data_IF_208209561811
#
_entry.id   IF_208209561811
#
_cell.length_a   1.000
_cell.length_b   1.000
_cell.length_c   1.000
_cell.angle_alpha   90.00
_cell.angle_beta   90.00
_cell.angle_gamma   90.00
#
_symmetry.space_group_name_H-M   'P 1'
#
loop_
_entity.id
_entity.type
_entity.pdbx_description
1 polymer ?
#
# COMPACT_ATOMS: atom_id res chain seq x y z
N UNK A 1 -25.63 16.03 -5.30
CA UNK A 1 -24.46 17.00 -5.58
C UNK A 1 -23.20 17.13 -4.81
N UNK A 2 -22.17 17.57 -5.70
CA UNK A 2 -20.93 17.94 -5.54
C UNK A 2 -20.11 16.70 -5.41
N UNK A 3 -20.44 15.68 -5.61
CA UNK A 3 -19.65 14.72 -5.76
C UNK A 3 -18.65 14.34 -7.45
N UNK A 4 -19.58 14.73 -7.92
CA UNK A 4 -18.79 15.37 -9.72
C UNK A 4 -19.10 16.87 -10.05
N UNK A 5 -18.42 17.30 -10.44
CA UNK A 5 -18.24 18.77 -11.04
C UNK A 5 -18.36 18.85 -12.64
N UNK A 6 -19.30 19.01 -13.40
CA UNK A 6 -18.81 19.45 -15.17
C UNK A 6 -18.43 20.89 -15.66
N UNK A 7 -17.37 20.98 -15.96
CA UNK A 7 -16.57 22.12 -16.98
C UNK A 7 -17.09 22.28 -17.89
N UNK A 8 -18.14 23.25 -18.01
CA UNK A 8 -18.94 23.46 -19.35
C UNK A 8 -17.48 24.07 -20.32
N UNK A 9 -16.44 24.45 -20.21
CA UNK A 9 -15.64 25.27 -21.31
C UNK A 9 -14.96 24.09 -21.66
N UNK A 10 -14.45 23.20 -20.82
CA UNK A 10 -13.58 21.89 -21.47
C UNK A 10 -14.22 20.63 -21.72
N UNK A 11 -15.53 20.78 -21.34
CA UNK A 11 -16.31 19.44 -21.59
C UNK A 11 -16.17 18.24 -21.16
N UNK A 12 -15.15 18.10 -19.75
CA UNK A 12 -15.21 17.58 -18.71
C UNK A 12 -15.71 17.58 -17.38
N UNK A 13 -15.97 15.89 -16.93
CA UNK A 13 -16.17 15.86 -15.65
C UNK A 13 -15.41 15.81 -14.27
N UNK A 14 -15.27 16.32 -12.99
CA UNK A 14 -13.87 16.36 -12.54
C UNK A 14 -14.73 15.82 -11.34
N UNK A 15 -13.83 15.55 -10.82
CA UNK A 15 -13.95 14.92 -8.94
C UNK A 15 -14.74 16.16 -8.16
N UNK A 16 -15.89 16.50 -8.01
CA UNK A 16 -16.32 17.07 -7.07
C UNK A 16 -16.09 17.48 -5.33
N UNK A 17 -15.93 18.69 -4.87
CA UNK A 17 -15.41 18.88 -3.36
C UNK A 17 -16.24 17.53 -2.45
N UNK A 18 -17.27 17.54 -2.69
CA UNK A 18 -18.39 16.65 -1.64
C UNK A 18 -17.50 15.16 -1.43
N UNK A 19 -16.93 14.57 -2.49
CA UNK A 19 -15.88 13.04 -2.34
C UNK A 19 -14.95 13.80 -1.52
N UNK A 20 -14.81 15.21 -1.48
CA UNK A 20 -13.16 15.49 -0.46
C UNK A 20 -13.87 15.13 0.91
N UNK A 21 -14.59 15.55 1.04
CA UNK A 21 -15.57 15.69 2.98
C UNK A 21 -15.81 14.00 2.83
N UNK A 22 -16.02 13.35 1.59
CA UNK A 22 -16.61 11.76 2.35
C UNK A 22 -15.34 11.17 2.63
N UNK A 23 -14.17 11.60 1.75
CA UNK A 23 -13.09 10.21 2.45
C UNK A 23 -12.10 11.27 3.21
N UNK A 24 -12.45 12.54 3.75
CA UNK A 24 -11.77 12.68 5.20
C UNK A 24 -12.37 12.13 6.60
N UNK A 25 -13.41 11.80 5.90
CA UNK A 25 -14.53 11.22 7.42
C UNK A 25 -13.65 9.59 7.34
N UNK A 26 -13.37 9.01 6.11
CA UNK A 26 -13.26 7.98 6.34
C UNK A 26 -11.16 7.65 6.82
N UNK A 27 -10.83 8.84 6.65
CA UNK A 27 -9.47 8.97 7.12
C UNK A 27 -10.13 9.17 9.39
N UNK A 28 -10.78 9.98 9.06
CA UNK A 28 -11.15 9.99 10.25
C UNK A 28 -11.30 9.17 11.43
N UNK A 29 -12.74 8.32 10.84
CA UNK A 29 -13.00 7.29 11.00
C UNK A 29 -11.42 5.96 11.90
N UNK A 30 -10.60 6.04 11.14
CA UNK A 30 -9.40 5.26 10.98
C UNK A 30 -8.36 5.39 11.86
N UNK A 31 -8.37 5.56 13.36
CA UNK A 31 -7.67 6.59 14.13
C UNK A 31 -6.16 5.62 14.04
N UNK A 32 -5.91 5.00 13.39
CA UNK A 32 -4.83 4.29 13.34
C UNK A 32 -3.72 5.29 12.11
N UNK A 33 -4.13 6.17 11.29
CA UNK A 33 -3.54 6.98 10.24
C UNK A 33 -3.47 8.17 10.88
N UNK A 34 -3.85 8.73 11.73
CA UNK A 34 -3.42 9.71 13.02
C UNK A 34 -2.27 9.54 14.24
N UNK A 35 -2.45 8.08 14.47
CA UNK A 35 -1.40 7.34 15.46
C UNK A 35 -0.10 7.19 14.73
N UNK A 36 -0.54 6.56 13.58
CA UNK A 36 0.82 6.27 12.36
C UNK A 36 1.76 7.02 12.30
N UNK A 37 1.15 8.25 11.87
CA UNK A 37 2.04 9.71 11.07
C UNK A 37 3.12 10.52 12.59
N UNK A 38 3.30 10.43 13.04
CA UNK A 38 4.31 10.38 13.97
C UNK A 38 5.34 9.70 13.48
N UNK A 39 5.41 8.39 13.54
CA UNK A 39 5.83 6.64 13.37
C UNK A 39 6.81 7.12 12.20
N UNK A 40 5.73 7.25 10.97
CA UNK A 40 6.43 7.45 9.49
C UNK A 40 7.49 9.13 9.64
N UNK A 41 6.45 9.68 10.07
CA UNK A 41 7.58 11.16 10.12
C UNK A 41 9.33 10.51 10.68
N UNK A 42 9.17 10.36 11.70
CA UNK A 42 10.41 10.10 12.28
C UNK A 42 11.08 8.11 11.91
N UNK A 43 10.30 7.67 11.02
CA UNK A 43 10.90 6.80 9.57
C UNK A 43 11.31 7.28 8.61
N UNK A 44 11.01 8.33 7.78
CA UNK A 44 11.36 9.28 6.90
C UNK A 44 12.93 10.11 7.13
N UNK A 45 12.91 10.72 8.41
CA UNK A 45 13.86 11.32 9.08
C UNK A 45 15.14 10.18 9.41
N UNK A 46 14.86 9.07 9.48
CA UNK A 46 15.88 7.86 10.53
C UNK A 46 16.67 7.68 8.97
N UNK A 47 15.71 7.68 7.96
CA UNK A 47 16.19 6.96 6.70
C UNK A 47 16.47 7.73 5.42
N UNK A 48 16.16 9.27 5.74
CA UNK A 48 16.39 10.02 4.49
C UNK A 48 15.19 9.57 3.25
N UNK A 49 13.94 8.64 3.08
CA UNK A 49 13.50 8.14 2.08
C UNK A 49 11.84 8.44 2.87
N UNK A 50 10.94 8.09 1.41
CA UNK A 50 9.55 8.77 1.49
C UNK A 50 8.76 7.12 2.38
N UNK A 51 7.82 7.34 3.59
CA UNK A 51 7.78 6.85 4.00
C UNK A 51 5.88 6.79 3.77
N UNK A 52 5.63 5.65 3.67
CA UNK A 52 4.01 5.23 3.65
C UNK A 52 3.65 4.28 4.45
N UNK A 53 2.29 4.14 4.37
CA UNK A 53 1.22 3.61 5.16
C UNK A 53 -0.14 3.02 4.11
N UNK A 54 -0.04 1.72 3.89
CA UNK A 54 -1.31 1.15 3.60
C UNK A 54 -2.24 0.03 3.94
N UNK A 55 -3.11 -0.10 3.50
CA UNK A 55 -3.96 -1.13 4.21
C UNK A 55 -4.72 -2.19 3.10
N UNK A 56 -4.75 -3.01 3.42
CA UNK A 56 -5.37 -4.29 2.25
C UNK A 56 -7.17 -3.45 1.94
N UNK A 57 -7.46 -3.60 0.83
CA UNK A 57 -8.64 -2.60 0.51
C UNK A 57 -9.11 -3.92 -1.05
N UNK A 58 -10.12 -5.21 -1.13
CA UNK A 58 -10.35 -5.93 -2.07
C UNK A 58 -9.21 -6.28 -2.73
N UNK A 59 -8.42 -6.55 -2.16
CA UNK A 59 -7.13 -7.62 -2.74
C UNK A 59 -6.26 -6.44 -3.56
N UNK A 60 -6.60 -5.02 -2.80
CA UNK A 60 -5.21 -4.07 -2.90
C UNK A 60 -4.49 -3.78 -2.29
N UNK A 61 -3.55 -2.68 -2.28
CA UNK A 61 -3.18 -2.36 -1.14
C UNK A 61 -3.82 -0.42 -1.50
N UNK A 62 -4.72 0.11 -0.36
CA UNK A 62 -4.88 1.40 -0.13
C UNK A 62 -3.77 2.07 0.49
N UNK A 63 -2.97 3.04 0.25
CA UNK A 63 -2.52 4.02 0.34
C UNK A 63 -3.22 4.92 1.13
N UNK A 64 -3.12 5.14 2.23
CA UNK A 64 -3.72 5.72 3.09
C UNK A 64 -3.01 7.26 4.10
N UNK A 65 -1.56 7.01 4.11
CA UNK A 65 -0.73 7.88 4.62
C UNK A 65 0.60 8.10 3.97
N UNK A 66 1.25 9.17 3.69
CA UNK A 66 2.30 9.39 3.39
C UNK A 66 3.34 10.36 4.16
N UNK A 67 4.31 10.51 4.35
CA UNK A 67 5.29 11.65 4.95
C UNK A 67 6.38 11.13 3.57
N UNK A 68 6.37 12.63 2.99
CA UNK A 68 7.33 12.86 1.78
C UNK A 68 9.06 12.67 2.53
N UNK A 69 9.93 12.60 1.99
CA UNK A 69 11.33 12.84 1.67
C UNK A 69 10.98 14.12 0.62
N UNK A 70 12.07 14.66 1.23
CA UNK A 70 12.33 15.85 0.42
C UNK A 70 13.67 15.69 -1.11
N UNK A 71 14.02 14.40 -0.90
CA UNK A 71 14.84 13.84 -2.00
C UNK A 71 14.22 14.24 -3.21
N UNK A 72 15.23 14.90 -4.44
CA UNK A 72 14.72 14.97 -6.15
C UNK A 72 14.00 13.59 -6.75
N UNK A 73 14.41 12.34 -6.54
CA UNK A 73 13.81 11.20 -6.57
C UNK A 73 13.29 10.18 -5.39
N UNK A 74 12.13 10.08 -5.36
CA UNK A 74 11.08 9.36 -4.56
C UNK A 74 10.23 8.78 -4.71
N UNK A 75 10.09 7.86 -3.90
CA UNK A 75 8.95 6.70 -4.34
C UNK A 75 7.73 8.07 -3.81
N UNK A 76 6.53 8.10 -5.11
CA UNK A 76 5.58 8.40 -4.74
C UNK A 76 4.42 8.00 -5.28
N UNK A 77 3.96 7.65 -4.00
CA UNK A 77 2.27 7.03 -3.75
C UNK A 77 1.52 7.62 -2.91
N UNK A 78 0.41 8.91 -3.62
CA UNK A 78 -0.06 9.76 -2.61
C UNK A 78 -1.59 8.82 -2.13
N UNK A 79 -2.04 9.30 -1.05
CA UNK A 79 -3.03 8.91 0.00
C UNK A 79 -4.31 8.49 -1.31
N UNK A 80 -4.89 7.43 -1.50
CA UNK A 80 -5.99 7.11 -2.40
C UNK A 80 -5.30 6.04 -3.43
N UNK A 81 -4.19 5.88 -3.79
CA UNK A 81 -3.63 5.05 -4.63
C UNK A 81 -3.92 3.88 -4.32
N UNK A 82 -3.49 3.24 -5.63
CA UNK A 82 -4.56 1.26 -5.32
C UNK A 82 -3.15 0.90 -5.40
N UNK A 83 -2.42 -0.47 -5.14
CA UNK A 83 -1.39 -1.28 -5.61
C UNK A 83 -1.65 -2.70 -5.45
N UNK A 84 -1.44 -3.56 -6.66
CA UNK A 84 -1.40 -4.93 -6.32
C UNK A 84 -0.69 -5.56 -5.37
N UNK A 85 -1.09 -6.31 -4.06
CA UNK A 85 -0.73 -6.39 -3.13
C UNK A 85 0.51 -7.70 -3.31
N UNK A 86 0.72 -8.45 -4.55
CA UNK A 86 1.49 -9.78 -4.98
C UNK A 86 3.02 -8.89 -5.43
N UNK A 87 2.72 -7.41 -6.01
CA UNK A 87 3.77 -6.80 -6.69
C UNK A 87 4.18 -5.38 -5.93
N UNK A 88 4.10 -5.48 -4.70
CA UNK A 88 4.55 -4.07 -3.22
C UNK A 88 5.22 -4.54 -2.10
N UNK A 89 5.95 -4.43 -1.28
CA UNK A 89 6.50 -4.84 -0.24
C UNK A 89 5.08 -4.27 0.47
N UNK A 90 4.85 -3.14 0.65
CA UNK A 90 3.81 -2.93 1.41
C UNK A 90 2.51 -3.80 1.50
N UNK A 91 2.02 -4.59 0.39
CA UNK A 91 0.93 -5.48 0.25
C UNK A 91 1.66 -6.88 0.81
N UNK A 92 2.56 -7.63 0.23
CA UNK A 92 3.29 -8.58 0.63
C UNK A 92 3.17 -8.97 2.07
N UNK A 93 3.54 -7.88 3.04
CA UNK A 93 4.26 -7.82 4.21
C UNK A 93 2.84 -8.18 5.30
N UNK A 94 1.28 -7.85 5.10
CA UNK A 94 0.48 -8.25 5.55
C UNK A 94 0.01 -9.18 5.19
N UNK A 95 -0.01 -9.39 4.03
CA UNK A 95 -0.23 -10.90 3.12
C UNK A 95 0.54 -11.75 3.82
N UNK A 96 1.57 -11.58 3.80
CA UNK A 96 2.61 -12.92 4.61
C UNK A 96 2.07 -13.38 5.94
N UNK A 97 1.27 -12.58 6.62
CA UNK A 97 0.47 -12.92 8.03
C UNK A 97 -0.65 -13.40 7.34
N UNK A 98 -1.07 -13.24 6.62
CA UNK A 98 -2.60 -13.86 6.56
C UNK A 98 -2.57 -15.39 6.91
N UNK A 99 -3.81 -15.67 7.46
CA UNK A 99 -3.99 -17.19 7.01
C UNK A 99 -4.40 -17.77 5.26
N UNK A 100 -4.21 -19.26 5.62
CA UNK A 100 -4.31 -19.66 3.47
C UNK A 100 -5.67 -19.14 3.42
N UNK A 101 -7.04 -19.39 4.14
CA UNK A 101 -8.10 -18.47 3.59
C UNK A 101 -8.64 -17.48 3.40
N UNK A 102 -7.83 -16.58 4.26
CA UNK A 102 -7.68 -15.25 3.95
C UNK A 102 -6.38 -14.75 2.34
N UNK A 103 -5.56 -15.24 2.31
CA UNK A 103 -4.54 -15.22 1.30
C UNK A 103 -5.70 -15.94 -0.35
N UNK A 104 -6.22 -16.39 0.00
CA UNK A 104 -6.94 -17.15 -1.59
C UNK A 104 -7.87 -16.31 -1.24
N UNK A 105 -8.66 -15.63 -0.31
CA UNK A 105 -9.57 -14.36 -0.55
C UNK A 105 -9.14 -13.22 -1.68
N UNK A 106 -7.73 -12.68 -1.09
CA UNK A 106 -7.11 -11.84 -1.40
C UNK A 106 -6.17 -11.78 -2.83
N UNK A 107 -5.98 -12.83 -3.17
CA UNK A 107 -5.32 -13.48 -4.36
C UNK A 107 -5.98 -14.73 -4.80
N UNK A 108 -7.26 -14.15 -5.46
CA UNK A 108 -7.87 -14.77 -6.61
C UNK A 108 -7.40 -15.28 -7.96
N UNK A 109 -7.00 -16.30 -7.91
CA UNK A 109 -6.05 -16.77 -9.29
C UNK A 109 -4.79 -17.51 -8.95
N UNK A 110 -4.16 -17.90 -9.78
CA UNK A 110 -3.21 -18.56 -9.95
C UNK A 110 -1.57 -17.67 -10.46
N UNK A 111 -2.21 -16.92 -11.66
CA UNK A 111 -1.55 -16.08 -12.59
C UNK A 111 -1.86 -14.32 -12.03
N UNK A 112 -0.68 -13.96 -11.76
CA UNK A 112 -0.72 -12.13 -11.44
C UNK A 112 -0.11 -11.28 -12.65
N UNK A 113 -0.66 -9.81 -12.52
CA UNK A 113 0.00 -8.90 -13.53
C UNK A 113 1.66 -9.00 -13.48
N UNK A 114 2.50 -9.05 -14.54
CA UNK A 114 3.61 -8.55 -14.61
C UNK A 114 3.91 -7.57 -14.94
N UNK A 115 4.42 -6.71 -14.30
CA UNK A 115 4.74 -5.31 -14.13
C UNK A 115 6.23 -5.07 -15.14
N UNK A 116 7.09 -5.72 -14.47
CA UNK A 116 8.58 -6.41 -14.65
C UNK A 116 8.97 -7.28 -14.56
N UNK A 117 10.02 -7.81 -15.16
CA UNK A 117 11.30 -9.17 -15.68
C UNK A 117 11.30 -9.54 -14.16
N UNK A 118 11.06 -9.20 -12.74
CA UNK A 118 11.10 -9.19 -11.43
C UNK A 118 9.96 -9.59 -10.70
N UNK A 119 8.49 -9.16 -11.10
CA UNK A 119 7.35 -9.30 -10.48
C UNK A 119 6.79 -10.83 -10.22
N UNK A 120 6.43 -10.86 -9.01
CA UNK A 120 6.39 -12.20 -8.67
C UNK A 120 4.47 -12.42 -9.38
N UNK A 121 5.07 -13.56 -10.59
CA UNK A 121 3.44 -13.44 -11.33
C UNK A 121 3.23 -14.87 -11.10
N UNK A 122 3.44 -15.81 -10.75
CA UNK A 122 3.07 -17.31 -10.28
C UNK A 122 2.98 -17.18 -8.82
N UNK A 123 1.90 -17.92 -8.46
CA UNK A 123 1.64 -18.25 -7.11
C UNK A 123 2.22 -19.13 -6.21
N UNK A 124 2.94 -19.98 -7.19
CA UNK A 124 3.79 -20.62 -5.89
C UNK A 124 5.33 -20.14 -5.69
N UNK A 125 6.27 -19.06 -6.77
CA UNK A 125 7.14 -17.92 -6.59
C UNK A 125 6.42 -17.23 -5.12
N UNK A 126 5.00 -16.72 -5.69
CA UNK A 126 4.75 -15.95 -4.76
C UNK A 126 4.80 -16.41 -3.15
N UNK A 127 3.49 -17.68 -2.75
CA UNK A 127 3.88 -18.81 -1.65
C UNK A 127 5.22 -18.56 -0.88
N UNK A 128 6.39 -19.40 -1.71
CA UNK A 128 7.67 -19.31 -1.01
C UNK A 128 8.25 -17.44 -0.31
N UNK A 129 7.71 -16.40 -1.08
CA UNK A 129 8.31 -15.47 -0.99
C UNK A 129 7.57 -15.12 0.40
N UNK A 130 6.70 -15.16 0.53
CA UNK A 130 5.64 -15.06 2.00
C UNK A 130 5.93 -15.61 2.88
N UNK A 131 6.59 -17.14 2.15
CA UNK A 131 7.07 -17.64 3.81
C UNK A 131 8.20 -17.23 4.26
N UNK A 132 9.15 -16.45 3.87
CA UNK A 132 10.82 -15.93 3.68
C UNK A 132 10.41 -14.45 4.52
N UNK A 133 9.20 -13.71 4.19
CA UNK A 133 8.69 -12.83 4.47
C UNK A 133 8.57 -13.16 6.10
N UNK A 134 7.54 -13.50 6.20
CA UNK A 134 6.87 -14.62 7.59
C UNK A 134 8.21 -14.25 8.73
N UNK A 135 9.03 -15.20 8.25
CA UNK A 135 10.47 -15.75 8.94
C UNK A 135 10.83 -14.23 8.91
N UNK A 136 11.27 -13.41 8.07
CA UNK A 136 12.18 -12.37 8.29
C UNK A 136 11.18 -11.80 9.65
N UNK A 137 9.85 -10.80 8.96
CA UNK A 137 9.21 -10.14 9.93
C UNK A 137 9.63 -8.69 8.69
N UNK A 138 9.75 -8.99 7.55
CA UNK A 138 9.54 -7.81 6.75
C UNK A 138 9.50 -8.59 5.13
N UNK A 139 9.41 -7.42 4.19
CA UNK A 139 9.40 -7.74 2.84
C UNK A 139 9.96 -6.50 2.60
N UNK A 140 10.60 -7.50 0.77
CA UNK A 140 11.19 -6.22 -0.10
C UNK A 140 10.96 -6.56 -1.07
N UNK A 141 9.97 -5.35 -1.39
CA UNK A 141 10.69 -4.89 -3.33
C UNK A 141 11.37 -4.29 -4.23
N UNK A 142 11.75 -5.35 -4.78
CA UNK A 142 13.00 -4.72 -5.37
C UNK A 142 12.80 -5.10 -7.15
N UNK A 143 12.71 -4.12 -7.63
CA UNK A 143 12.09 -3.64 -8.58
C UNK A 143 10.80 -4.42 -9.76
N UNK A 144 9.98 -4.82 -8.14
CA UNK A 144 8.48 -6.07 -9.09
C UNK A 144 7.34 -5.15 -9.69
N UNK A 145 7.67 -3.90 -8.95
CA UNK A 145 6.63 -3.28 -9.48
C UNK A 145 7.27 -1.99 -10.41
N UNK A 146 8.51 -1.23 -10.47
CA UNK A 146 9.00 0.14 -11.25
C UNK A 146 10.17 -0.62 -11.21
N UNK A 147 11.27 -0.81 -12.27
CA UNK A 147 12.69 -0.64 -12.52
C UNK A 147 13.15 0.38 -12.16
N UNK A 148 14.08 0.20 -10.75
CA UNK A 148 15.40 1.10 -10.59
C UNK A 148 14.40 1.69 -8.96
N UNK A 149 13.45 0.98 -8.51
CA UNK A 149 12.79 1.15 -7.08
C UNK A 149 13.11 -0.26 -6.46
N UNK A 150 13.18 0.11 -5.03
CA UNK A 150 13.52 -1.13 -4.36
C UNK A 150 12.89 0.01 -2.59
N UNK A 151 12.33 -0.81 -2.08
CA UNK A 151 11.49 -0.99 -1.44
C UNK A 151 10.69 -1.64 -0.06
N UNK A 152 11.22 -1.29 1.01
CA UNK A 152 11.37 -2.15 2.41
C UNK A 152 9.97 -2.04 3.07
N UNK A 153 9.12 -2.81 3.42
CA UNK A 153 7.55 -2.84 4.54
C UNK A 153 7.60 -4.02 5.50
N UNK A 154 7.04 -3.72 6.55
CA UNK A 154 6.64 -4.93 7.53
C UNK A 154 4.99 -4.49 7.63
N UNK A 155 5.05 -5.72 8.16
CA UNK A 155 3.44 -5.61 8.54
C UNK A 155 3.30 -4.99 9.87
N UNK A 156 1.81 -4.47 10.10
CA UNK A 156 1.68 -3.64 11.74
C UNK A 156 0.23 -4.15 11.53
N UNK A 157 0.56 -5.00 13.38
CA UNK A 157 -0.74 -6.09 14.08
C UNK A 157 -1.74 -4.85 14.64
N UNK A 158 -2.96 -5.23 14.71
CA UNK A 158 -3.39 -5.07 15.92
C UNK A 158 -3.35 -5.35 16.97
N UNK A 159 -4.53 -5.11 17.80
CA UNK A 159 -4.06 -5.46 19.96
C UNK A 159 -4.90 -7.10 19.37
N UNK A 160 -5.24 -8.03 18.28
CA UNK A 160 -5.54 -9.36 18.37
C UNK A 160 -4.76 -9.81 17.42
N UNK A 161 -3.38 -9.40 17.42
CA UNK A 161 -2.18 -9.93 16.57
C UNK A 161 -2.83 -10.28 14.99
N UNK A 162 -4.08 -9.29 14.96
CA UNK A 162 -4.12 -9.08 13.03
C UNK A 162 -3.46 -8.22 12.20
N UNK A 163 -2.45 -8.42 11.55
CA UNK A 163 -1.84 -7.63 10.41
C UNK A 163 -3.12 -7.08 9.88
N UNK A 164 -2.80 -5.59 10.08
CA UNK A 164 -4.30 -4.40 9.45
C UNK A 164 -3.80 -3.83 8.67
N UNK A 165 -2.25 -3.34 8.61
CA UNK A 165 -1.71 -2.20 7.47
C UNK A 165 -0.43 -3.01 7.04
N UNK A 166 0.53 -2.12 6.25
CA UNK A 166 1.92 -1.86 5.74
C UNK A 166 2.63 -0.94 6.18
N UNK A 167 3.71 -0.75 6.89
CA UNK A 167 4.59 0.14 6.13
C UNK A 167 6.27 0.31 5.64
N UNK A 168 6.01 1.35 4.59
CA UNK A 168 6.93 0.99 3.73
C UNK A 168 7.70 2.88 3.70
N UNK A 169 9.38 2.32 3.29
CA UNK A 169 9.83 3.27 3.00
C UNK A 169 10.94 2.33 2.02
#
# INVERSE_FOLDING_TARGET
>A
RGLVDFDPNEQFWYIGSQAFVIGARFLRRTSLVYRARPILRRLMEQTGETANRGIERDGAVLFVSQVETHATIRAFFPPGTLSPMHASGIGKAPLAQMDDDCQHRVLPGQNFERFTEYTLADIDQLRENLTQIRKAGFSVDDEERNLGMLCIAAPVFDVSEEAVAGFLC
#
